data_IF_620710709755
#
_entry.id   IF_620710709755
#
_cell.length_a   1.000
_cell.length_b   1.000
_cell.length_c   1.000
_cell.angle_alpha   90.00
_cell.angle_beta   90.00
_cell.angle_gamma   90.00
#
_symmetry.space_group_name_H-M   'P 1'
#
loop_
_entity.id
_entity.type
_entity.pdbx_description
1 polymer ?
#
# COMPACT_ATOMS: atom_id res chain seq x y z
N UNK A 1 4.44 1.64 16.85
CA UNK A 1 4.69 0.31 16.72
C UNK A 1 5.30 -0.66 15.51
N UNK A 2 6.46 -1.10 16.18
CA UNK A 2 6.98 -1.82 14.83
C UNK A 2 6.24 -3.10 14.42
N UNK A 3 5.48 -3.00 13.56
CA UNK A 3 4.86 -4.20 12.46
C UNK A 3 5.07 -4.77 11.13
N UNK A 4 5.19 -5.78 10.32
CA UNK A 4 5.62 -6.08 9.14
C UNK A 4 4.79 -7.03 8.92
N UNK A 5 4.23 -7.32 7.33
CA UNK A 5 3.59 -8.15 7.11
C UNK A 5 3.96 -9.11 5.90
N UNK A 6 4.40 -10.02 5.93
CA UNK A 6 4.80 -11.08 5.11
C UNK A 6 3.66 -11.71 4.57
N UNK A 7 3.46 -12.05 3.32
CA UNK A 7 2.64 -12.50 2.06
C UNK A 7 3.00 -13.17 1.33
N UNK A 8 2.59 -14.07 0.79
CA UNK A 8 2.29 -15.01 -0.31
C UNK A 8 1.08 -15.56 -0.56
N UNK A 9 0.87 -15.09 -2.20
CA UNK A 9 -0.31 -15.67 -2.85
C UNK A 9 0.18 -15.87 -4.00
N UNK A 10 -0.08 -17.03 -4.75
CA UNK A 10 -0.39 -16.96 -5.75
C UNK A 10 1.18 -16.97 -6.65
N UNK A 11 2.13 -17.47 -5.95
CA UNK A 11 3.75 -17.34 -6.43
C UNK A 11 3.85 -16.01 -6.85
N UNK A 12 2.91 -14.86 -6.24
CA UNK A 12 3.75 -13.37 -6.23
C UNK A 12 4.26 -13.32 -4.55
N UNK A 13 5.26 -11.68 -4.48
CA UNK A 13 6.14 -11.41 -3.80
C UNK A 13 4.51 -10.52 -3.36
N UNK A 14 3.27 -10.14 -3.27
CA UNK A 14 2.15 -9.25 -3.34
C UNK A 14 1.48 -9.67 -2.93
N UNK A 15 -0.13 -9.35 -2.47
CA UNK A 15 -1.59 -9.32 -1.98
C UNK A 15 -1.90 -9.67 -3.89
N UNK A 16 -1.88 -11.01 -3.92
CA UNK A 16 -3.10 -11.03 -5.18
C UNK A 16 -4.66 -10.96 -5.12
N UNK A 17 -5.14 -9.94 -6.07
CA UNK A 17 -6.56 -10.15 -6.42
C UNK A 17 -7.10 -11.64 -7.14
N UNK A 18 -6.50 -12.57 -7.56
CA UNK A 18 -6.80 -13.75 -8.61
C UNK A 18 -6.89 -15.27 -7.97
N UNK A 19 -6.94 -14.91 -5.97
CA UNK A 19 -7.14 -16.08 -5.25
C UNK A 19 -7.02 -15.90 -4.07
N UNK A 20 -7.23 -16.69 -2.67
CA UNK A 20 -6.59 -16.55 -1.02
C UNK A 20 -5.00 -16.55 -1.45
N UNK A 21 -4.73 -15.92 -0.08
CA UNK A 21 -3.35 -15.82 0.15
C UNK A 21 -3.03 -16.11 1.79
N UNK A 22 -1.94 -16.40 2.27
CA UNK A 22 -1.76 -16.28 3.64
C UNK A 22 -0.60 -15.31 3.95
N UNK A 23 -0.90 -14.56 4.88
CA UNK A 23 -0.13 -13.57 5.54
C UNK A 23 0.68 -14.29 7.04
N UNK A 24 1.58 -13.50 6.97
CA UNK A 24 2.25 -13.98 8.48
C UNK A 24 2.52 -12.36 9.24
N UNK A 25 1.53 -11.96 10.78
CA UNK A 25 1.79 -10.40 10.87
C UNK A 25 2.96 -10.65 11.86
N UNK A 26 3.57 -9.60 11.63
CA UNK A 26 4.61 -9.88 12.85
C UNK A 26 4.91 -8.96 13.55
N UNK A 27 4.93 -8.61 14.58
CA UNK A 27 4.66 -7.75 15.56
C UNK A 27 6.08 -7.88 16.53
N UNK A 28 6.52 -7.39 17.65
CA UNK A 28 7.03 -7.39 18.77
C UNK A 28 7.71 -8.30 19.39
N UNK A 29 6.17 -8.68 19.28
CA UNK A 29 5.72 -9.83 20.54
C UNK A 29 5.52 -10.89 19.79
N UNK A 30 4.33 -11.00 18.97
CA UNK A 30 4.62 -12.39 17.96
C UNK A 30 4.29 -12.14 16.79
N UNK A 31 4.14 -13.23 16.03
CA UNK A 31 4.09 -13.86 14.79
C UNK A 31 3.00 -14.66 14.32
N UNK A 32 1.55 -14.01 14.16
CA UNK A 32 0.04 -14.91 13.84
C UNK A 32 0.63 -15.06 12.43
N UNK A 33 -0.21 -16.01 12.21
CA UNK A 33 -0.60 -16.63 10.73
C UNK A 33 -2.26 -16.73 10.60
N UNK A 34 -2.43 -15.60 9.02
CA UNK A 34 -3.69 -15.89 9.01
C UNK A 34 -3.96 -16.08 7.31
N UNK A 35 -5.31 -16.30 6.99
CA UNK A 35 -5.30 -15.95 5.18
C UNK A 35 -6.52 -15.00 5.11
N UNK A 36 -6.03 -14.82 3.84
CA UNK A 36 -7.26 -13.61 3.17
C UNK A 36 -8.02 -14.20 2.38
N UNK A 37 -8.79 -14.18 1.41
CA UNK A 37 -9.75 -14.18 0.57
C UNK A 37 -9.94 -12.97 -0.09
N UNK A 38 -9.70 -12.26 -1.51
CA UNK A 38 -10.10 -10.98 -2.12
C UNK A 38 -11.44 -10.92 -1.96
N UNK A 39 -12.50 -11.92 -1.81
CA UNK A 39 -14.01 -11.93 -2.17
C UNK A 39 -14.45 -11.79 -0.73
N UNK A 40 -13.71 -11.92 0.55
CA UNK A 40 -14.07 -11.76 1.68
C UNK A 40 -13.51 -10.39 2.12
N UNK A 41 -13.20 -9.43 1.67
CA UNK A 41 -12.46 -7.94 2.15
C UNK A 41 -13.85 -7.18 1.32
N UNK A 42 -14.15 -7.65 0.19
CA UNK A 42 -15.52 -6.48 -0.01
C UNK A 42 -16.89 -6.83 0.07
N UNK A 43 -17.55 -6.28 -0.11
CA UNK A 43 -18.93 -6.27 -0.09
C UNK A 43 -19.62 -5.97 -1.77
N UNK A 44 -19.21 -7.26 -2.81
CA UNK A 44 -19.74 -6.94 -3.74
C UNK A 44 -18.43 -6.98 -5.31
N UNK A 45 -17.44 -6.41 -4.80
CA UNK A 45 -16.77 -6.69 -6.06
C UNK A 45 -15.37 -7.51 -5.65
N UNK A 46 -14.34 -8.02 -5.93
CA UNK A 46 -12.96 -8.30 -6.24
C UNK A 46 -12.31 -7.29 -5.79
N UNK A 47 -11.33 -7.05 -4.16
CA UNK A 47 -10.39 -5.90 -4.16
C UNK A 47 -9.57 -6.24 -5.36
N UNK A 48 -9.47 -5.39 -6.18
CA UNK A 48 -7.90 -5.12 -7.16
C UNK A 48 -6.27 -4.51 -6.39
N UNK A 49 -5.76 -5.18 -6.70
CA UNK A 49 -4.30 -5.57 -6.79
C UNK A 49 -3.92 -4.21 -6.00
N UNK A 50 -4.19 -3.33 -6.17
CA UNK A 50 -3.63 -1.68 -5.89
C UNK A 50 -4.48 -1.63 -4.87
N UNK A 51 -5.29 -1.75 -4.47
CA UNK A 51 -6.55 -1.39 -3.06
C UNK A 51 -6.12 -2.54 -2.05
N UNK A 52 -5.43 -4.03 -2.10
CA UNK A 52 -5.22 -4.84 -1.65
C UNK A 52 -3.98 -4.51 -0.74
N UNK A 53 -2.52 -4.33 -1.93
CA UNK A 53 -1.44 -3.76 -0.94
C UNK A 53 -1.49 -2.60 -0.77
N UNK A 54 -2.37 -1.25 -0.95
CA UNK A 54 -2.39 -0.19 0.27
C UNK A 54 -3.21 -0.48 1.39
N UNK A 55 -4.16 -1.48 1.16
CA UNK A 55 -4.76 -2.03 2.28
C UNK A 55 -3.60 -2.41 3.52
N UNK A 56 -2.62 -3.26 2.94
CA UNK A 56 -1.63 -4.17 3.57
C UNK A 56 -0.89 -2.87 4.25
N UNK A 57 -0.72 -1.70 3.82
CA UNK A 57 0.24 -0.92 3.61
C UNK A 57 -0.42 -0.08 5.46
N UNK A 58 -1.83 0.71 5.15
CA UNK A 58 -2.03 0.98 6.12
C UNK A 58 -2.57 -0.15 7.46
N UNK A 59 -2.79 -0.99 7.37
CA UNK A 59 -2.68 -1.57 8.75
C UNK A 59 -1.53 -2.27 9.03
N UNK A 60 -0.12 -2.27 8.22
CA UNK A 60 1.29 -1.88 8.90
C UNK A 60 1.23 -0.86 9.50
N UNK A 61 1.24 0.02 8.75
CA UNK A 61 1.25 1.32 10.06
C UNK A 61 0.17 2.28 10.54
N UNK A 62 -0.36 1.16 11.08
CA UNK A 62 -1.38 1.24 12.13
C UNK A 62 -2.49 2.34 11.70
N UNK A 63 -2.74 2.33 10.44
CA UNK A 63 -3.96 3.43 10.28
C UNK A 63 -5.32 2.69 10.34
N UNK A 64 -5.36 1.22 10.51
CA UNK A 64 -6.49 1.13 10.18
C UNK A 64 -6.66 -0.44 11.06
N UNK A 65 -7.04 -0.99 11.64
CA UNK A 65 -7.09 -2.32 12.73
C UNK A 65 -7.08 -3.70 11.86
N UNK A 66 -7.74 -3.57 10.54
CA UNK A 66 -7.99 -4.84 10.06
C UNK A 66 -7.83 -4.70 8.46
N UNK A 67 -7.75 -5.62 7.93
CA UNK A 67 -6.90 -5.91 6.61
C UNK A 67 -8.61 -5.25 5.67
N UNK A 68 -9.73 -5.40 6.23
CA UNK A 68 -11.06 -5.15 5.41
C UNK A 68 -11.03 -4.06 5.56
N UNK A 69 -10.93 -3.39 6.70
CA UNK A 69 -10.85 -1.74 7.41
C UNK A 69 -9.76 -0.81 5.97
N UNK A 70 -8.73 -1.33 5.70
CA UNK A 70 -7.85 -1.12 5.07
C UNK A 70 -8.08 -1.29 3.71
N UNK A 71 -8.81 -2.18 3.20
CA UNK A 71 -9.71 -2.33 1.96
C UNK A 71 -10.71 -0.89 1.34
N UNK A 72 -11.68 -0.79 2.42
CA UNK A 72 -12.13 0.03 1.89
C UNK A 72 -11.76 1.42 2.14
N UNK A 73 -10.66 1.51 3.55
CA UNK A 73 -9.97 3.21 3.10
C UNK A 73 -9.55 3.55 1.83
N UNK A 74 -8.78 2.48 1.48
CA UNK A 74 -7.92 2.51 0.27
C UNK A 74 -8.57 2.49 -1.07
N UNK A 75 -9.82 2.17 -1.16
CA UNK A 75 -10.73 2.20 -2.39
C UNK A 75 -11.20 3.55 -1.90
N UNK A 76 -11.51 4.22 -1.23
CA UNK A 76 -12.21 5.82 -0.98
C UNK A 76 -11.01 6.60 -1.15
N UNK A 77 -10.07 6.35 -0.59
CA UNK A 77 -8.72 7.11 -1.17
C UNK A 77 -8.31 7.43 -2.41
N UNK A 78 -8.54 6.07 -3.27
CA UNK A 78 -8.27 5.98 -4.69
C UNK A 78 -9.28 6.43 -5.45
N UNK A 79 -10.80 6.27 -5.20
CA UNK A 79 -12.04 6.81 -5.91
C UNK A 79 -12.67 8.23 -5.81
N UNK A 80 -11.95 8.80 -4.83
CA UNK A 80 -11.96 10.32 -4.67
C UNK A 80 -10.59 10.62 -4.96
N UNK A 81 -9.64 10.63 -5.60
CA UNK A 81 -8.82 11.19 -6.46
C UNK A 81 -7.70 11.96 -5.41
N UNK A 82 -8.06 11.39 -4.01
CA UNK A 82 -6.86 11.87 -3.25
C UNK A 82 -5.48 11.74 -3.56
N UNK A 83 -5.17 10.55 -3.75
CA UNK A 83 -4.56 9.61 -4.34
C UNK A 83 -3.80 10.16 -5.61
N UNK A 84 -4.13 10.19 -6.54
CA UNK A 84 -4.06 11.47 -7.22
C UNK A 84 -2.96 13.05 -7.04
N UNK A 85 -3.74 13.22 -6.57
CA UNK A 85 -3.19 14.84 -5.99
C UNK A 85 -1.82 15.02 -5.27
N UNK A 86 -1.92 13.73 -4.80
CA UNK A 86 -0.56 12.89 -4.11
C UNK A 86 0.34 13.17 -4.52
N UNK A 87 0.15 12.37 -6.03
CA UNK A 87 1.36 11.93 -7.21
C UNK A 87 1.56 12.97 -7.73
N UNK A 88 0.60 14.22 -7.99
CA UNK A 88 0.63 15.02 -8.86
C UNK A 88 1.83 16.23 -8.29
N UNK A 89 1.79 16.43 -6.68
CA UNK A 89 2.83 16.90 -5.88
C UNK A 89 4.02 16.47 -5.94
N UNK A 90 4.13 15.44 -5.43
CA UNK A 90 5.25 14.23 -5.67
C UNK A 90 5.93 14.55 -6.90
N UNK A 91 5.28 14.60 -8.47
CA UNK A 91 5.94 14.74 -9.51
C UNK A 91 6.67 15.85 -9.61
N UNK A 92 5.82 17.34 -8.91
CA UNK A 92 6.24 18.83 -9.03
C UNK A 92 7.00 19.14 -8.23
N UNK A 93 7.41 18.10 -7.05
CA UNK A 93 8.59 18.18 -6.05
C UNK A 93 9.71 17.94 -6.51
N UNK A 94 9.72 16.58 -6.60
CA UNK A 94 10.85 15.59 -7.46
C UNK A 94 11.36 16.06 -8.98
N UNK A 95 10.63 17.06 -9.91
CA UNK A 95 10.91 17.33 -10.54
C UNK A 95 11.69 19.28 -10.50
N UNK A 96 11.07 19.46 -9.66
CA UNK A 96 11.94 21.08 -9.02
C UNK A 96 13.24 20.34 -8.50
N UNK A 97 13.45 19.70 -7.33
CA UNK A 97 14.63 19.20 -7.11
C UNK A 97 15.90 18.66 -7.76
N UNK A 98 15.39 17.84 -9.06
CA UNK A 98 16.18 18.27 -10.23
C UNK A 98 16.89 19.13 -11.23
N UNK A 99 15.76 19.87 -11.03
CA UNK A 99 16.15 21.27 -11.77
C UNK A 99 16.75 22.04 -10.65
N UNK A 100 16.83 21.91 -9.58
CA UNK A 100 17.91 22.94 -8.73
C UNK A 100 19.30 22.26 -8.44
N UNK A 101 19.21 20.81 -8.88
CA UNK A 101 20.57 20.18 -8.60
C UNK A 101 21.77 20.78 -9.75
N UNK A 102 20.68 20.69 -10.67
CA UNK A 102 21.41 20.87 -12.21
C UNK A 102 21.68 22.35 -11.89
N UNK A 103 21.10 23.38 -11.73
CA UNK A 103 21.59 24.76 -11.59
C UNK A 103 22.37 24.80 -10.75
N UNK A 104 22.70 24.09 -9.56
CA UNK A 104 23.81 23.94 -8.64
C UNK A 104 24.96 23.65 -8.87
N UNK A 105 25.38 22.60 -9.26
CA UNK A 105 26.01 22.05 -10.45
C UNK A 105 26.99 22.70 -11.50
N UNK A 106 25.85 23.45 -11.90
CA UNK A 106 26.53 24.72 -13.08
C UNK A 106 27.20 25.78 -12.93
N UNK A 107 26.94 26.00 -11.61
CA UNK A 107 27.15 27.31 -11.21
C UNK A 107 28.59 27.27 -10.27
N UNK A 108 28.72 26.45 -10.10
CA UNK A 108 29.80 26.00 -8.79
C UNK A 108 31.07 25.19 -9.50
N UNK A 109 31.55 25.51 -11.41
CA UNK A 109 32.87 25.33 -11.95
C UNK A 109 32.33 26.37 -12.45
#
# INVERSE_FOLDING_TARGET
>A
MKRALVVHSEGLDEMSPLGPGTVLDVTSDKIEKFSFDPVELERGHVADALVLNAAAALLVTGRVNTLAEGVDLARKTQLSGEALKTLDSWIDISNKMKEATIVGSTISN
#
